data_IF_436423996496
#
_entry.id   IF_436423996496
#
_cell.length_a   1.000
_cell.length_b   1.000
_cell.length_c   1.000
_cell.angle_alpha   90.00
_cell.angle_beta   90.00
_cell.angle_gamma   90.00
#
_symmetry.space_group_name_H-M   'P 1'
#
loop_
_entity.id
_entity.type
_entity.pdbx_description
1 polymer ?
#
# COMPACT_ATOMS: atom_id res chain seq x y z
N UNK A 1 0.16 -11.55 0.13
CA UNK A 1 1.89 -11.92 -0.08
C UNK A 1 2.60 -10.98 -1.08
N UNK A 2 3.58 -9.88 -1.10
CA UNK A 2 4.24 -9.62 -1.75
C UNK A 2 5.53 -9.61 -1.80
N UNK A 3 6.76 -9.41 -2.53
CA UNK A 3 8.45 -9.63 -2.52
C UNK A 3 8.27 -8.00 -2.45
N UNK A 4 8.97 -7.46 -0.78
CA UNK A 4 9.12 -6.32 -0.75
C UNK A 4 7.68 -5.11 -0.94
N UNK A 5 7.83 -4.96 -2.64
CA UNK A 5 6.65 -4.33 -2.72
C UNK A 5 5.66 -4.49 -3.94
N UNK A 6 4.49 -4.37 -3.86
CA UNK A 6 3.76 -3.87 -4.60
C UNK A 6 3.76 -4.09 -6.03
N UNK A 7 4.18 -4.99 -6.96
CA UNK A 7 4.10 -5.12 -8.35
C UNK A 7 3.06 -5.38 -8.83
N UNK A 8 2.05 -4.45 -9.13
CA UNK A 8 0.94 -4.88 -9.83
C UNK A 8 0.46 -6.65 -9.38
N UNK A 9 1.00 -6.99 -8.74
CA UNK A 9 0.38 -8.40 -8.18
C UNK A 9 0.68 -8.79 -6.73
N UNK A 10 0.08 -9.78 -5.94
CA UNK A 10 0.11 -10.25 -4.74
C UNK A 10 -0.44 -11.49 -4.91
N UNK A 11 -0.31 -12.07 -4.03
CA UNK A 11 0.09 -14.05 -4.17
C UNK A 11 -0.97 -14.55 -2.58
N UNK A 12 -1.11 -15.26 -2.55
CA UNK A 12 -2.57 -15.42 -1.11
C UNK A 12 -1.84 -16.75 -0.69
N UNK A 13 -0.76 -17.06 -0.94
CA UNK A 13 0.77 -17.99 -0.10
C UNK A 13 1.66 -17.19 0.03
N UNK A 14 2.78 -17.39 0.91
CA UNK A 14 4.12 -17.02 1.32
C UNK A 14 4.99 -17.63 0.30
N UNK A 15 4.39 -18.76 -0.38
CA UNK A 15 5.52 -19.29 -1.56
C UNK A 15 5.64 -18.39 -2.56
N UNK A 16 4.77 -17.94 -2.83
CA UNK A 16 4.99 -16.53 -4.44
C UNK A 16 4.53 -17.51 -5.26
N UNK A 17 3.55 -18.24 -5.36
CA UNK A 17 2.80 -18.97 -6.18
C UNK A 17 1.43 -18.57 -7.37
N UNK A 18 0.92 -18.08 -8.21
CA UNK A 18 -0.25 -18.05 -8.71
C UNK A 18 -0.41 -16.87 -8.26
N UNK A 19 -0.16 -16.08 -9.10
CA UNK A 19 0.10 -14.78 -9.25
C UNK A 19 -1.45 -13.51 -9.35
N UNK A 20 -2.37 -13.34 -8.22
CA UNK A 20 -3.19 -12.50 -8.55
C UNK A 20 -2.96 -11.05 -8.95
N UNK A 21 -3.21 -10.59 -9.83
CA UNK A 21 -3.29 -9.26 -10.52
C UNK A 21 -3.52 -7.82 -9.46
N UNK A 22 -3.36 -7.01 -9.06
CA UNK A 22 -4.06 -5.87 -8.29
C UNK A 22 -5.11 -5.55 -8.71
N UNK A 23 -5.09 -5.17 -9.80
CA UNK A 23 -6.29 -4.38 -10.44
C UNK A 23 -7.62 -5.41 -10.62
N UNK A 24 -7.86 -6.65 -10.76
CA UNK A 24 -8.49 -7.37 -10.39
C UNK A 24 -8.88 -7.80 -9.45
N UNK A 25 -8.23 -8.00 -8.04
CA UNK A 25 -8.86 -7.72 -7.19
C UNK A 25 -9.22 -6.56 -6.23
N UNK A 26 -8.66 -5.26 -6.75
CA UNK A 26 -8.86 -4.22 -6.78
C UNK A 26 -10.68 -3.96 -7.12
N UNK A 27 -10.92 -4.62 -8.23
CA UNK A 27 -12.25 -4.74 -8.91
C UNK A 27 -13.31 -4.82 -8.07
N UNK A 28 -12.91 -6.45 -7.29
CA UNK A 28 -13.68 -7.31 -6.42
C UNK A 28 -14.34 -6.69 -5.12
N UNK A 29 -13.17 -5.58 -4.95
CA UNK A 29 -13.85 -4.94 -3.40
C UNK A 29 -14.00 -3.17 -3.60
N UNK A 30 -14.90 -3.00 -2.84
CA UNK A 30 -15.41 -1.57 -2.86
C UNK A 30 -14.48 -0.46 -1.70
N UNK A 31 -14.71 0.64 -1.74
CA UNK A 31 -13.69 1.62 -1.10
C UNK A 31 -14.15 1.20 0.82
N UNK A 32 -15.13 0.90 0.75
CA UNK A 32 -15.49 0.49 2.21
C UNK A 32 -14.83 -0.88 3.22
N UNK A 33 -13.63 -1.39 2.20
CA UNK A 33 -13.11 -2.48 2.78
C UNK A 33 -11.85 -2.12 3.87
N UNK A 34 -11.29 -2.40 4.58
CA UNK A 34 -10.08 -1.75 5.28
C UNK A 34 -8.81 -2.61 4.70
N UNK A 35 -7.88 -1.79 4.66
CA UNK A 35 -6.63 -2.31 3.92
C UNK A 35 -5.29 -2.13 5.21
N UNK A 36 -5.25 -3.21 5.91
CA UNK A 36 -3.97 -3.57 6.80
C UNK A 36 -3.06 -4.00 5.86
N UNK A 37 -1.40 -3.15 5.49
CA UNK A 37 -0.61 -4.05 5.15
C UNK A 37 0.09 -4.39 6.77
N UNK A 38 1.48 -5.50 6.08
CA UNK A 38 2.44 -5.80 6.75
C UNK A 38 3.45 -6.22 6.56
N UNK A 39 4.53 -5.55 7.50
CA UNK A 39 6.07 -5.22 6.81
C UNK A 39 7.06 -4.38 7.55
N UNK A 40 8.30 -4.46 7.09
CA UNK A 40 8.84 -3.28 7.77
C UNK A 40 9.46 -2.34 7.22
N UNK A 41 8.59 -2.00 5.74
CA UNK A 41 8.76 -0.84 4.83
C UNK A 41 10.44 -0.63 4.84
N UNK A 42 11.62 -1.84 4.77
CA UNK A 42 12.89 -1.66 4.44
C UNK A 42 13.08 -2.46 3.00
N UNK A 43 13.16 -1.73 2.23
CA UNK A 43 14.02 -2.39 0.96
C UNK A 43 15.00 -1.78 0.20
N UNK A 44 15.34 -2.20 -0.46
CA UNK A 44 16.20 -0.91 -1.25
C UNK A 44 15.51 -0.27 -2.07
N UNK A 45 16.04 1.03 -2.19
CA UNK A 45 15.41 2.15 -3.08
C UNK A 45 14.78 1.71 -4.87
N UNK A 46 15.92 1.23 -5.48
CA UNK A 46 15.66 0.99 -6.58
C UNK A 46 14.22 -0.19 -6.51
N UNK A 47 14.22 -1.15 -5.95
CA UNK A 47 13.10 -1.90 -5.72
C UNK A 47 11.40 -1.48 -5.18
N UNK A 48 11.93 0.05 -4.45
CA UNK A 48 10.38 0.67 -4.09
C UNK A 48 10.25 1.68 -5.66
N UNK A 49 11.37 2.45 -5.97
CA UNK A 49 10.94 3.32 -6.61
C UNK A 49 11.38 2.94 -8.01
N UNK A 50 11.84 2.14 -8.44
CA UNK A 50 11.81 1.25 -9.76
C UNK A 50 10.64 0.31 -10.17
N UNK A 51 10.24 0.27 -11.52
CA UNK A 51 9.15 -0.41 -12.01
C UNK A 51 10.17 -1.90 -12.20
N UNK A 52 9.71 -2.75 -10.59
CA UNK A 52 10.31 -4.20 -10.31
C UNK A 52 10.00 -4.88 -11.84
N UNK A 53 10.72 -6.34 -11.24
CA UNK A 53 10.56 -7.23 -12.50
C UNK A 53 9.19 -7.95 -13.06
N UNK A 54 8.25 -7.64 -12.42
CA UNK A 54 6.81 -7.23 -12.74
C UNK A 54 6.06 -6.40 -12.78
N UNK A 55 6.97 -5.31 -12.67
CA UNK A 55 5.78 -3.65 -12.96
C UNK A 55 5.03 -4.16 -13.83
N UNK A 56 4.34 -4.69 -14.69
CA UNK A 56 3.33 -5.25 -15.46
C UNK A 56 2.21 -6.13 -15.14
N UNK A 57 0.80 -5.93 -14.28
CA UNK A 57 0.04 -6.75 -13.74
C UNK A 57 -0.32 -8.03 -15.14
N UNK A 58 -0.41 -7.69 -16.29
CA UNK A 58 -1.18 -8.51 -16.92
C UNK A 58 0.53 -9.02 -18.27
N UNK A 59 1.61 -8.65 -17.65
CA UNK A 59 2.77 -8.66 -18.67
C UNK A 59 3.13 -7.98 -19.45
N UNK A 60 4.27 -8.54 -20.55
CA UNK A 60 5.14 -7.35 -21.05
C UNK A 60 6.31 -6.97 -20.01
N UNK A 61 7.46 -8.03 -19.73
CA UNK A 61 8.60 -7.58 -18.82
C UNK A 61 9.56 -7.35 -19.11
N UNK A 62 9.12 -5.30 -19.27
CA UNK A 62 10.27 -4.59 -19.12
C UNK A 62 10.61 -3.73 -18.07
N UNK A 63 11.58 -3.56 -17.53
CA UNK A 63 12.05 -2.81 -16.57
C UNK A 63 12.22 -1.56 -17.11
N UNK A 64 11.67 -0.68 -16.82
CA UNK A 64 11.14 0.66 -16.59
C UNK A 64 9.78 0.81 -17.25
N UNK A 65 8.95 0.03 -17.79
CA UNK A 65 7.39 0.22 -18.27
C UNK A 65 6.74 -0.42 -17.10
N UNK A 66 6.09 0.59 -16.59
CA UNK A 66 5.03 0.39 -15.65
C UNK A 66 5.24 1.14 -14.54
N UNK A 67 3.92 1.35 -13.34
CA UNK A 67 4.01 2.23 -12.41
C UNK A 67 5.20 1.20 -10.87
N UNK A 68 5.87 2.03 -10.32
CA UNK A 68 6.81 1.94 -9.61
C UNK A 68 5.79 0.95 -8.20
N UNK A 69 6.83 0.33 -7.57
CA UNK A 69 6.41 -0.57 -6.72
C UNK A 69 5.71 0.73 -5.09
N UNK A 70 6.00 1.82 -5.21
CA UNK A 70 5.80 3.29 -4.33
C UNK A 70 4.02 3.50 -5.17
N UNK A 71 4.11 3.64 -6.53
CA UNK A 71 3.13 3.81 -7.41
C UNK A 71 1.42 3.04 -7.00
N UNK A 72 2.44 1.83 -6.87
CA UNK A 72 1.21 0.23 -6.32
C UNK A 72 0.65 0.87 -5.00
N UNK A 73 1.12 1.31 -4.21
CA UNK A 73 0.89 1.34 -2.66
C UNK A 73 0.26 2.86 -2.80
N UNK A 74 0.31 3.29 -3.37
CA UNK A 74 -0.20 5.16 -3.70
C UNK A 74 -2.25 4.68 -4.04
N UNK A 75 -1.58 3.77 -5.14
CA UNK A 75 -2.81 3.38 -5.72
C UNK A 75 -3.80 2.36 -5.09
N UNK A 76 -3.33 1.62 -4.50
CA UNK A 76 -4.13 0.64 -3.36
C UNK A 76 -4.61 1.68 -2.32
N UNK A 77 -4.31 3.16 -1.52
CA UNK A 77 -4.03 3.86 -0.80
C UNK A 77 -5.52 4.85 -0.70
N UNK A 78 -5.59 5.02 -2.52
CA UNK A 78 -6.54 5.48 -2.64
C UNK A 78 -7.40 5.07 -3.18
N UNK A 79 -7.85 4.07 -3.41
CA UNK A 79 -9.05 3.06 -3.55
C UNK A 79 -9.85 2.80 -2.17
N UNK A 80 -9.41 2.94 -1.15
CA UNK A 80 -9.79 2.73 0.16
C UNK A 80 -9.68 3.73 0.79
N UNK A 81 -11.48 3.97 1.74
CA UNK A 81 -11.50 5.10 2.79
C UNK A 81 -10.72 4.95 4.06
N UNK A 82 -9.89 3.87 4.36
CA UNK A 82 -8.99 3.54 5.09
C UNK A 82 -7.83 2.42 5.09
N UNK A 83 -6.92 3.22 5.30
CA UNK A 83 -5.38 2.27 5.01
C UNK A 83 -4.66 2.69 5.78
N UNK A 84 -3.88 1.39 6.57
CA UNK A 84 -3.01 1.64 7.67
C UNK A 84 -1.90 0.62 7.46
N UNK A 85 -0.49 0.95 7.67
CA UNK A 85 0.79 -0.38 7.45
C UNK A 85 1.07 -0.63 9.30
N UNK A 86 0.96 -1.91 9.05
CA UNK A 86 1.37 -2.57 10.37
C UNK A 86 2.96 -2.97 10.09
N UNK A 87 3.87 -2.12 10.97
CA UNK A 87 5.46 -2.43 11.01
C UNK A 87 5.88 -2.67 11.95
N UNK A 88 6.81 -4.14 11.81
CA UNK A 88 7.68 -4.49 13.44
C UNK A 88 8.51 -4.01 13.76
N UNK A 89 8.96 -2.70 13.18
CA UNK A 89 10.50 -1.98 13.42
C UNK A 89 10.09 -1.69 14.09
N UNK A 90 10.79 -1.09 15.55
CA UNK A 90 10.33 0.58 16.37
C UNK A 90 10.33 1.83 15.15
N UNK A 91 9.36 2.63 15.84
CA UNK A 91 9.17 3.45 15.25
C UNK A 91 10.36 4.61 14.93
N UNK A 92 11.55 4.61 16.24
CA UNK A 92 12.70 5.43 15.90
C UNK A 92 13.73 5.04 14.24
N UNK A 93 13.24 3.76 14.01
CA UNK A 93 13.97 3.50 12.67
C UNK A 93 13.56 4.11 11.31
N UNK A 94 12.03 4.89 11.61
CA UNK A 94 10.89 4.97 10.45
C UNK A 94 11.24 6.08 9.62
N UNK A 95 12.29 6.96 10.18
CA UNK A 95 13.13 8.44 9.59
C UNK A 95 13.53 8.35 8.49
N UNK A 96 13.69 7.29 7.83
CA UNK A 96 14.61 7.51 6.48
C UNK A 96 14.45 6.01 5.40
N UNK A 97 14.86 6.69 4.79
CA UNK A 97 14.82 6.07 3.04
C UNK A 97 13.61 5.14 2.75
N UNK A 98 13.34 3.81 2.15
CA UNK A 98 11.90 3.15 1.54
C UNK A 98 10.70 3.47 2.91
N UNK A 99 11.12 3.76 4.18
CA UNK A 99 10.29 3.24 5.19
C UNK A 99 9.57 4.43 5.67
N UNK A 100 10.15 6.01 5.36
CA UNK A 100 9.75 7.09 5.08
C UNK A 100 9.01 7.49 3.64
N UNK A 101 8.98 6.97 2.82
CA UNK A 101 8.58 6.85 1.52
C UNK A 101 7.11 6.39 1.89
N UNK A 102 7.36 5.02 2.50
CA UNK A 102 5.92 4.17 2.65
C UNK A 102 5.15 4.86 3.57
N UNK A 103 5.57 5.27 4.89
CA UNK A 103 4.87 6.32 5.93
C UNK A 103 4.31 7.80 5.32
N UNK A 104 4.73 8.31 4.05
CA UNK A 104 4.21 9.13 3.48
C UNK A 104 2.97 8.37 3.19
N UNK A 105 2.70 7.69 2.70
CA UNK A 105 1.17 7.12 2.27
C UNK A 105 0.65 6.30 3.05
N UNK A 106 1.25 5.84 3.67
CA UNK A 106 0.42 5.06 4.94
C UNK A 106 0.52 5.59 6.46
N UNK A 107 -0.37 5.83 7.25
CA UNK A 107 -0.41 5.37 8.53
C UNK A 107 0.20 4.58 9.25
N UNK A 108 1.24 4.42 9.68
CA UNK A 108 2.30 3.33 9.84
C UNK A 108 1.76 3.23 11.28
N UNK A 109 1.95 2.36 11.87
CA UNK A 109 1.57 1.41 13.42
C UNK A 109 2.80 0.62 13.74
N UNK A 110 3.42 0.88 15.34
CA UNK A 110 4.17 -0.58 15.54
C UNK A 110 3.42 -1.62 15.95
N UNK A 111 3.93 -3.09 15.26
CA UNK A 111 3.71 -4.13 15.37
C UNK A 111 3.43 -4.66 17.08
N UNK A 112 2.82 -4.09 17.86
CA UNK A 112 2.37 -4.47 19.53
C UNK A 112 1.24 -4.45 19.26
N UNK A 113 0.50 -4.55 20.63
CA UNK A 113 -0.55 -4.71 21.42
C UNK A 113 -1.47 -3.35 21.11
N UNK A 114 -0.61 -2.25 21.47
CA UNK A 114 -0.54 -0.72 21.73
C UNK A 114 -0.87 -0.20 20.51
N UNK A 115 -0.14 -0.82 19.32
CA UNK A 115 0.12 -0.47 17.62
C UNK A 115 -1.19 -0.98 17.29
N UNK A 116 -1.45 -1.85 17.29
CA UNK A 116 -2.63 -2.82 16.98
C UNK A 116 -3.90 -2.17 17.01
N UNK A 117 -3.89 -1.30 18.42
CA UNK A 117 -5.50 -0.98 19.27
C UNK A 117 -5.07 0.74 18.52
N UNK A 118 -4.36 0.71 18.46
CA UNK A 118 -3.90 2.43 17.61
C UNK A 118 -4.50 2.43 16.00
N UNK A 119 -4.00 1.52 15.38
CA UNK A 119 -4.53 1.44 13.87
C UNK A 119 -6.09 1.08 14.14
N UNK A 120 -6.42 -0.43 15.08
CA UNK A 120 -7.87 -0.58 14.95
C UNK A 120 -8.84 0.64 14.97
N UNK A 121 -8.50 1.62 15.71
CA UNK A 121 -8.76 2.77 16.04
C UNK A 121 -8.77 3.64 14.99
N UNK A 122 -7.82 3.88 14.09
CA UNK A 122 -7.45 5.03 13.07
C UNK A 122 -8.58 4.34 12.04
N UNK A 123 -8.76 3.13 11.75
CA UNK A 123 -9.61 2.49 10.48
C UNK A 123 -10.93 2.25 11.32
N UNK A 124 -11.35 2.53 12.13
CA UNK A 124 -12.81 2.57 12.63
C UNK A 124 -13.40 4.19 12.87
N UNK A 125 -12.43 5.18 12.80
CA UNK A 125 -12.74 6.40 12.49
C UNK A 125 -13.92 6.73 11.20
N UNK A 126 -14.76 6.92 10.77
CA UNK A 126 -15.79 7.08 10.05
C UNK A 126 -15.03 8.04 9.05
N UNK A 127 -15.18 7.77 7.49
CA UNK A 127 -14.12 8.73 6.51
C UNK A 127 -15.53 9.73 6.79
N UNK A 128 -15.00 11.02 7.57
CA UNK A 128 -15.33 12.33 6.90
C UNK A 128 -15.12 12.83 5.90
N UNK A 129 -16.15 12.64 4.55
CA UNK A 129 -16.06 12.60 3.39
C UNK A 129 -15.31 14.45 3.20
N UNK A 130 -14.35 14.42 2.16
CA UNK A 130 -14.14 15.70 1.93
C UNK A 130 -15.32 16.64 1.26
N UNK A 131 -15.30 17.59 1.58
CA UNK A 131 -16.32 18.63 1.08
C UNK A 131 -16.43 18.50 -0.56
N UNK A 132 -17.45 18.53 -1.30
CA UNK A 132 -17.18 18.72 -2.42
C UNK A 132 -17.78 19.93 -3.02
N UNK A 133 -16.53 20.53 -3.36
CA UNK A 133 -16.26 21.74 -3.48
C UNK A 133 -17.46 21.82 -4.96
N UNK A 134 -18.66 22.47 -4.86
CA UNK A 134 -19.45 22.80 -6.14
C UNK A 134 -19.01 24.41 -6.50
N UNK A 135 -18.36 23.84 -7.98
CA UNK A 135 -17.74 25.48 -8.29
C UNK A 135 -19.39 25.51 -8.90
N UNK A 136 -20.00 26.57 -8.55
CA UNK A 136 -20.94 27.12 -9.26
C UNK A 136 -20.42 27.85 -9.92
N UNK A 137 -20.36 27.90 -11.65
CA UNK A 137 -20.24 28.55 -12.50
C UNK A 137 -21.55 29.54 -12.69
N UNK A 138 -21.09 31.42 -13.39
CA UNK A 138 -22.12 32.12 -13.60
C UNK A 138 -22.26 31.96 -15.06
#
# INVERSE_FOLDING_TARGET
>A
YFHNAVYGRVFSTENLMDPIAVPDLLDTLNSRWKVILVGDAAMAPGELLGSGPWGSPYGLNTFGDGPTGLDWFVHIASKFDHSVWLNPDPPRYWGGGTCKAIGSVFPMFHLTLEGLTEAMARLSKGSVAAPHHHTVGR
#
